data_IF_825631801429
#
_entry.id   IF_825631801429
#
_cell.length_a   1.000
_cell.length_b   1.000
_cell.length_c   1.000
_cell.angle_alpha   90.00
_cell.angle_beta   90.00
_cell.angle_gamma   90.00
#
_symmetry.space_group_name_H-M   'P 1'
#
loop_
_entity.id
_entity.type
_entity.pdbx_description
1 polymer ?
#
# COMPACT_ATOMS: atom_id res chain seq x y z
N UNK A 1 4.78 -29.93 -15.03
CA UNK A 1 3.56 -29.66 -14.61
C UNK A 1 3.73 -28.10 -14.89
N UNK A 2 2.47 -28.22 -15.18
CA UNK A 2 2.38 -26.25 -15.28
C UNK A 2 1.86 -25.54 -13.97
N UNK A 3 1.94 -24.85 -12.94
CA UNK A 3 1.98 -24.04 -11.78
C UNK A 3 0.63 -23.10 -11.64
N UNK A 4 -0.43 -23.54 -12.95
CA UNK A 4 -1.72 -22.32 -13.17
C UNK A 4 -2.75 -23.19 -12.59
N UNK A 5 -2.40 -24.54 -12.08
CA UNK A 5 -3.82 -24.86 -11.72
C UNK A 5 -4.00 -24.54 -10.15
N UNK A 6 -3.16 -23.98 -9.01
CA UNK A 6 -3.48 -23.69 -8.09
C UNK A 6 -4.75 -22.33 -7.58
N UNK A 7 -5.18 -21.48 -8.63
CA UNK A 7 -5.64 -20.48 -8.55
C UNK A 7 -7.33 -20.65 -8.78
N UNK A 8 -7.77 -22.00 -9.11
CA UNK A 8 -9.01 -22.00 -9.67
C UNK A 8 -10.18 -22.46 -8.28
N UNK A 9 -10.19 -22.25 -7.16
CA UNK A 9 -10.53 -22.50 -5.76
C UNK A 9 -10.99 -20.98 -4.84
N UNK A 10 -10.80 -20.00 -5.81
CA UNK A 10 -10.93 -18.90 -4.56
C UNK A 10 -12.57 -18.68 -4.57
N UNK A 11 -13.77 -18.51 -3.41
CA UNK A 11 -15.00 -18.73 -3.55
C UNK A 11 -15.07 -17.28 -4.35
N UNK A 12 -16.50 -17.30 -5.14
CA UNK A 12 -16.98 -16.64 -5.81
C UNK A 12 -17.47 -15.49 -5.46
N UNK A 13 -17.63 -14.93 -4.07
CA UNK A 13 -17.23 -13.90 -3.36
C UNK A 13 -16.31 -12.82 -3.55
N UNK A 14 -15.21 -13.37 -4.20
CA UNK A 14 -14.41 -12.39 -4.21
C UNK A 14 -14.15 -11.56 -5.47
N UNK A 15 -14.80 -11.69 -6.09
CA UNK A 15 -15.31 -10.92 -7.72
C UNK A 15 -16.08 -9.96 -7.88
N UNK A 16 -16.73 -9.41 -6.54
CA UNK A 16 -17.15 -8.20 -6.86
C UNK A 16 -17.21 -7.10 -5.36
N UNK A 17 -15.38 -6.96 -5.13
CA UNK A 17 -15.12 -5.99 -4.21
C UNK A 17 -16.19 -4.77 -4.93
N UNK A 18 -16.96 -3.82 -3.99
CA UNK A 18 -17.29 -2.79 -4.59
C UNK A 18 -15.98 -1.38 -4.98
N UNK A 19 -16.05 -0.85 -6.52
CA UNK A 19 -15.00 -0.19 -6.91
C UNK A 19 -14.14 0.83 -6.11
N UNK A 20 -15.04 0.91 -4.83
CA UNK A 20 -14.25 2.06 -3.91
C UNK A 20 -13.30 1.79 -3.07
N UNK A 21 -12.46 0.31 -3.21
CA UNK A 21 -11.48 -0.08 -2.21
C UNK A 21 -10.25 -0.77 -2.92
N UNK A 22 -10.26 -0.67 -4.03
CA UNK A 22 -9.31 -1.31 -4.89
C UNK A 22 -8.22 -0.27 -4.45
N UNK A 23 -7.10 -0.90 -3.84
CA UNK A 23 -5.65 -0.02 -3.62
C UNK A 23 -5.16 0.72 -5.27
N UNK A 24 -4.72 1.84 -5.07
CA UNK A 24 -4.52 2.73 -6.26
C UNK A 24 -3.30 1.73 -6.76
N UNK A 25 -3.72 1.35 -8.35
CA UNK A 25 -2.47 0.80 -8.80
C UNK A 25 -1.27 2.21 -9.01
N UNK A 26 0.21 0.83 -8.16
CA UNK A 26 1.21 1.81 -8.29
C UNK A 26 2.63 1.40 -9.49
N UNK A 27 2.70 2.15 -10.40
CA UNK A 27 3.21 1.70 -12.03
C UNK A 27 4.79 2.98 -11.85
N UNK A 28 5.67 1.61 -11.34
CA UNK A 28 7.24 2.16 -11.05
C UNK A 28 7.65 2.14 -12.69
N UNK A 29 8.05 3.37 -13.49
CA UNK A 29 9.19 2.92 -14.74
C UNK A 29 10.39 3.16 -14.48
N UNK A 30 11.29 2.12 -14.64
CA UNK A 30 12.25 2.23 -14.10
C UNK A 30 13.08 1.88 -15.15
N UNK A 31 14.46 2.93 -15.62
CA UNK A 31 15.77 2.51 -16.44
C UNK A 31 16.90 2.19 -15.87
N UNK A 32 17.11 0.76 -15.76
CA UNK A 32 17.94 0.34 -14.60
C UNK A 32 19.45 -0.69 -15.71
N UNK A 33 20.25 -0.88 -15.76
CA UNK A 33 21.45 -1.46 -16.15
C UNK A 33 20.98 -2.91 -16.14
N UNK A 34 20.37 -3.45 -15.50
CA UNK A 34 20.39 -4.74 -14.88
C UNK A 34 18.58 -5.17 -14.46
N UNK A 35 17.87 -6.45 -14.44
CA UNK A 35 17.06 -6.62 -13.95
C UNK A 35 17.31 -6.64 -12.20
N UNK A 36 16.78 -6.43 -11.23
CA UNK A 36 17.29 -6.05 -9.57
C UNK A 36 15.46 -6.74 -8.97
N UNK A 37 16.01 -7.45 -8.11
CA UNK A 37 14.85 -7.47 -6.81
C UNK A 37 14.66 -6.55 -6.30
N UNK A 38 13.12 -5.79 -6.00
CA UNK A 38 12.91 -4.92 -5.34
C UNK A 38 11.43 -5.81 -4.28
N UNK A 39 12.04 -4.52 -3.36
CA UNK A 39 10.88 -4.36 -2.40
C UNK A 39 10.24 -3.61 -2.51
N UNK A 40 8.51 -3.68 -2.49
CA UNK A 40 7.69 -2.06 -2.20
C UNK A 40 6.77 -2.50 -0.75
N UNK A 41 7.27 -1.91 -0.33
CA UNK A 41 6.24 -1.55 0.73
C UNK A 41 5.08 -0.39 0.60
N UNK A 42 4.17 -0.80 1.16
CA UNK A 42 2.70 0.31 1.56
C UNK A 42 2.50 0.65 2.51
N UNK A 43 2.62 1.29 2.83
CA UNK A 43 1.95 1.69 3.88
C UNK A 43 0.32 2.41 4.02
N UNK A 44 -0.88 1.93 4.44
CA UNK A 44 -2.20 2.52 4.78
C UNK A 44 -2.00 2.55 5.94
N UNK A 45 -3.64 4.16 6.06
CA UNK A 45 -3.71 4.61 7.26
C UNK A 45 -5.15 4.83 7.20
N UNK A 46 -5.31 4.42 8.50
CA UNK A 46 -7.13 4.44 8.52
C UNK A 46 -7.42 6.30 8.81
N UNK A 47 -8.65 6.29 7.84
CA UNK A 47 -8.62 8.11 7.39
C UNK A 47 -10.39 8.59 8.37
N UNK A 48 -10.91 6.94 8.26
CA UNK A 48 -12.58 7.40 8.63
C UNK A 48 -12.52 8.09 10.29
N UNK A 49 -13.66 8.07 10.55
CA UNK A 49 -13.87 9.17 11.50
C UNK A 49 -14.65 8.16 12.85
N UNK A 50 -14.95 7.01 12.79
CA UNK A 50 -15.21 5.34 13.82
C UNK A 50 -14.04 5.60 14.71
N UNK A 51 -14.22 5.44 16.09
CA UNK A 51 -13.67 5.06 16.78
C UNK A 51 -12.73 3.66 17.03
N UNK A 52 -13.99 2.84 16.00
CA UNK A 52 -13.27 1.60 15.87
C UNK A 52 -11.93 1.23 15.06
N UNK A 53 -11.47 2.37 13.92
CA UNK A 53 -10.71 2.45 12.86
C UNK A 53 -9.28 3.28 14.40
N UNK A 54 -9.01 3.28 15.27
CA UNK A 54 -8.33 4.26 16.01
C UNK A 54 -7.66 3.21 17.36
N UNK A 55 -6.59 2.85 17.73
CA UNK A 55 -6.02 2.54 18.68
C UNK A 55 -5.72 3.95 20.33
N UNK A 56 -6.70 3.90 20.61
CA UNK A 56 -6.48 5.17 21.98
C UNK A 56 -5.22 4.69 22.82
N UNK A 57 -4.28 5.68 23.06
CA UNK A 57 -3.32 5.33 23.41
C UNK A 57 -3.31 6.47 24.82
N UNK A 58 -3.17 5.96 25.89
CA UNK A 58 -3.27 7.16 27.22
C UNK A 58 -1.38 7.75 27.50
N UNK A 59 -1.15 8.97 26.77
CA UNK A 59 0.21 9.51 27.01
C UNK A 59 -0.24 11.55 27.82
N UNK A 60 0.90 11.01 29.21
CA UNK A 60 0.76 11.97 30.08
C UNK A 60 -0.69 12.61 30.15
N UNK A 61 -1.27 11.75 30.64
CA UNK A 61 -3.12 12.27 31.12
C UNK A 61 -3.87 12.37 29.87
N UNK A 62 -3.24 12.11 28.75
CA UNK A 62 -4.20 12.77 27.51
C UNK A 62 -4.66 11.38 26.86
N UNK A 63 -5.79 11.64 26.33
CA UNK A 63 -5.88 10.10 25.13
C UNK A 63 -5.83 10.59 23.71
N UNK A 64 -4.73 10.18 23.03
CA UNK A 64 -4.73 9.72 22.04
C UNK A 64 -4.86 8.91 21.12
N UNK A 65 -6.22 9.04 19.90
CA UNK A 65 -6.42 8.28 19.11
C UNK A 65 -5.26 7.97 17.76
N UNK A 66 -4.78 7.07 17.89
CA UNK A 66 -3.54 6.82 16.89
C UNK A 66 -4.61 6.21 15.76
N UNK A 67 -4.66 6.48 14.64
CA UNK A 67 -4.90 5.79 13.44
C UNK A 67 -4.58 4.26 13.18
N UNK A 68 -5.52 3.21 13.11
CA UNK A 68 -4.78 2.20 12.33
C UNK A 68 -3.69 2.06 10.97
N UNK A 69 -2.39 1.79 11.02
CA UNK A 69 -1.18 1.53 10.05
C UNK A 69 -1.11 0.40 10.20
N UNK A 70 -1.16 -0.24 8.65
CA UNK A 70 -0.70 -1.47 7.88
C UNK A 70 0.49 -0.96 7.09
N UNK A 71 1.60 -2.26 7.38
CA UNK A 71 2.98 -2.02 6.35
C UNK A 71 2.33 -3.33 5.73
N UNK A 72 2.59 -3.57 3.67
CA UNK A 72 2.03 -4.30 2.99
C UNK A 72 3.08 -4.18 2.29
N UNK A 73 3.81 -5.54 2.12
CA UNK A 73 5.24 -5.64 1.36
C UNK A 73 5.16 -6.65 0.58
N UNK A 74 5.62 -6.53 -0.83
CA UNK A 74 6.17 -7.79 -1.39
C UNK A 74 7.21 -7.57 -2.18
N UNK A 75 7.59 -8.60 -3.00
CA UNK A 75 8.90 -8.84 -3.53
C UNK A 75 8.69 -8.70 -5.24
N UNK A 76 9.28 -8.27 -6.18
CA UNK A 76 9.06 -8.08 -7.19
C UNK A 76 10.58 -7.94 -8.12
N UNK A 77 10.64 -8.09 -9.33
CA UNK A 77 11.58 -8.08 -10.19
C UNK A 77 11.76 -6.59 -11.03
N UNK A 78 12.36 -5.59 -11.32
CA UNK A 78 12.26 -4.89 -12.07
C UNK A 78 12.54 -5.33 -13.76
N UNK A 79 11.96 -5.39 -14.29
CA UNK A 79 12.66 -5.60 -15.90
C UNK A 79 12.80 -4.79 -16.92
N UNK A 80 13.00 -3.51 -16.98
CA UNK A 80 13.28 -2.66 -17.74
C UNK A 80 11.76 -1.46 -18.83
N UNK A 81 10.77 -2.34 -17.90
CA UNK A 81 9.69 -1.37 -18.19
C UNK A 81 8.59 -1.69 -17.80
N UNK A 82 8.76 -1.95 -16.15
CA UNK A 82 7.63 -2.87 -15.50
C UNK A 82 6.99 -1.77 -14.77
N UNK A 83 6.05 -2.29 -15.41
CA UNK A 83 4.23 -1.04 -14.07
C UNK A 83 4.31 -2.37 -13.11
N UNK A 84 4.41 -2.15 -12.29
CA UNK A 84 4.25 -2.34 -10.57
C UNK A 84 2.63 -2.53 -10.34
N UNK A 85 1.94 -3.62 -10.38
CA UNK A 85 0.80 -3.52 -9.89
C UNK A 85 1.12 -3.62 -8.31
N UNK A 86 0.22 -3.20 -7.96
CA UNK A 86 0.11 -3.34 -6.08
C UNK A 86 -0.81 -4.19 -6.82
N UNK A 87 -0.45 -5.81 -7.06
CA UNK A 87 -1.48 -6.84 -7.54
C UNK A 87 -2.41 -7.39 -6.89
N UNK A 88 -3.66 -8.10 -7.45
CA UNK A 88 -4.16 -8.95 -6.32
C UNK A 88 -4.00 -9.76 -5.44
N UNK A 89 -2.47 -10.20 -5.31
CA UNK A 89 -2.14 -11.11 -3.68
C UNK A 89 -1.85 -9.62 -3.23
N UNK A 90 -1.44 -8.55 -3.54
CA UNK A 90 -0.97 -7.65 -2.22
C UNK A 90 -2.48 -7.06 -1.29
N UNK A 91 -3.57 -7.00 -2.27
CA UNK A 91 -4.70 -6.59 -1.49
C UNK A 91 -5.05 -7.75 -0.95
N UNK A 92 -4.92 -9.08 -1.43
CA UNK A 92 -5.16 -10.29 -0.48
C UNK A 92 -4.79 -10.05 0.48
N UNK A 93 -3.31 -9.91 0.76
CA UNK A 93 -2.38 -10.14 1.63
C UNK A 93 -3.20 -8.78 2.37
N UNK A 94 -3.15 -7.85 2.24
CA UNK A 94 -3.78 -6.85 3.15
C UNK A 94 -5.20 -7.03 3.64
N UNK A 95 -6.18 -7.54 3.15
CA UNK A 95 -7.52 -7.96 3.42
C UNK A 95 -7.26 -9.51 4.12
N UNK A 96 -6.38 -10.28 3.93
CA UNK A 96 -6.01 -11.57 5.35
C UNK A 96 -5.59 -10.27 6.49
N UNK A 97 -4.47 -9.45 6.35
CA UNK A 97 -4.15 -8.93 7.60
C UNK A 97 -4.79 -8.27 8.66
N UNK A 98 -5.70 -7.57 7.72
CA UNK A 98 -6.65 -7.02 8.22
C UNK A 98 -8.00 -7.57 8.67
N UNK A 99 -8.37 -8.61 8.35
CA UNK A 99 -9.20 -9.16 8.85
C UNK A 99 -8.92 -10.02 10.13
N UNK A 100 -7.57 -10.76 10.18
CA UNK A 100 -6.78 -11.40 11.24
C UNK A 100 -7.19 -10.18 12.44
N UNK A 101 -6.33 -8.72 11.97
CA UNK A 101 -6.40 -7.76 13.22
C UNK A 101 -7.51 -7.61 13.77
N UNK A 102 -8.80 -7.68 12.65
CA UNK A 102 -10.39 -7.18 12.85
C UNK A 102 -10.90 -8.29 13.91
N UNK A 103 -10.52 -9.66 13.56
CA UNK A 103 -10.47 -10.85 14.42
C UNK A 103 -10.56 -10.38 16.14
N UNK A 104 -8.79 -9.99 15.83
CA UNK A 104 -8.35 -9.36 17.23
C UNK A 104 -8.49 -8.21 18.15
N UNK A 105 -9.11 -7.17 17.70
CA UNK A 105 -9.79 -5.94 17.79
C UNK A 105 -10.79 -6.19 18.73
N UNK A 106 -11.76 -7.49 18.82
CA UNK A 106 -12.51 -7.57 19.56
C UNK A 106 -14.26 -6.60 19.50
N UNK A 107 -14.11 -5.71 18.17
CA UNK A 107 -15.01 -5.16 17.63
C UNK A 107 -15.91 -6.19 17.70
N UNK A 108 -17.20 -5.96 18.85
CA UNK A 108 -18.40 -6.65 18.64
C UNK A 108 -19.56 -6.08 17.68
N UNK A 109 -19.92 -6.59 16.78
CA UNK A 109 -21.12 -6.41 15.83
C UNK A 109 -21.39 -5.49 14.66
N UNK A 110 -19.60 -4.98 14.63
CA UNK A 110 -19.46 -4.43 13.26
C UNK A 110 -18.79 -6.21 12.40
N UNK A 111 -18.95 -6.40 10.59
CA UNK A 111 -18.38 -7.05 10.11
C UNK A 111 -17.31 -6.36 9.55
N UNK A 112 -16.56 -7.40 8.99
CA UNK A 112 -15.53 -7.01 8.45
C UNK A 112 -15.71 -6.08 7.35
N UNK A 113 -16.48 -6.43 6.07
CA UNK A 113 -16.54 -5.38 4.96
C UNK A 113 -16.94 -3.76 5.98
N UNK A 114 -17.99 -4.07 7.03
CA UNK A 114 -18.46 -2.46 7.02
C UNK A 114 -17.20 -1.72 8.16
N UNK A 115 -16.58 -2.52 8.63
CA UNK A 115 -15.55 -2.09 9.22
C UNK A 115 -14.44 -1.45 8.14
N UNK A 116 -13.96 -2.17 7.40
CA UNK A 116 -13.33 -1.60 5.73
C UNK A 116 -14.00 -0.74 5.44
N UNK A 117 -15.22 -0.64 5.57
CA UNK A 117 -16.35 0.91 4.50
C UNK A 117 -16.12 2.13 6.04
N UNK A 118 -16.13 1.40 6.68
CA UNK A 118 -15.71 2.93 7.63
C UNK A 118 -14.41 3.29 8.19
N UNK A 119 -13.37 2.33 8.13
CA UNK A 119 -12.47 2.97 8.83
C UNK A 119 -11.04 4.00 6.89
N UNK A 120 -12.07 3.54 5.61
CA UNK A 120 -11.69 4.26 4.71
C UNK A 120 -10.10 4.45 4.34
N UNK A 121 -9.62 3.06 4.46
CA UNK A 121 -8.28 3.26 4.49
C UNK A 121 -7.47 4.23 3.80
N UNK A 122 -6.39 4.72 3.42
CA UNK A 122 -5.66 5.91 2.69
C UNK A 122 -3.91 5.63 2.26
N UNK A 123 -3.60 5.28 1.31
CA UNK A 123 -2.39 5.28 1.34
C UNK A 123 -1.64 6.50 1.91
N UNK A 124 -0.68 5.95 3.14
CA UNK A 124 0.01 7.26 3.84
C UNK A 124 1.79 7.09 3.13
N UNK A 125 2.14 5.91 2.94
CA UNK A 125 3.41 5.96 2.59
C UNK A 125 3.96 4.95 1.09
N UNK A 126 4.58 5.23 0.64
CA UNK A 126 5.27 3.96 -0.62
C UNK A 126 6.26 3.91 -0.38
N UNK A 127 7.44 2.79 -0.55
CA UNK A 127 8.56 2.45 -0.46
C UNK A 127 9.07 1.80 -0.60
N UNK A 128 9.87 2.20 -1.96
CA UNK A 128 10.54 1.09 -3.50
C UNK A 128 12.14 1.08 -2.11
N UNK A 129 12.68 -0.31 -2.12
CA UNK A 129 13.73 -0.60 -1.18
C UNK A 129 14.25 -1.94 -2.68
N UNK A 130 15.86 -1.30 -3.41
CA UNK A 130 16.75 -1.83 -3.82
C UNK A 130 17.92 -2.36 -2.79
N UNK A 131 18.80 -3.18 -3.52
CA UNK A 131 19.97 -3.73 -2.90
C UNK A 131 20.26 -2.90 -1.76
N UNK A 132 20.85 -1.53 -2.22
CA UNK A 132 22.07 -0.54 -1.37
C UNK A 132 21.11 0.87 -1.64
N UNK A 133 19.71 0.87 -1.90
CA UNK A 133 18.41 2.16 -2.47
C UNK A 133 17.32 2.17 -1.95
N UNK A 134 17.25 3.40 -1.32
CA UNK A 134 15.87 3.35 -0.76
C UNK A 134 14.98 4.61 -1.52
N UNK A 135 13.95 4.33 -1.89
CA UNK A 135 12.70 5.79 -1.95
C UNK A 135 11.75 5.65 -1.37
N UNK A 136 11.56 6.67 -0.57
CA UNK A 136 10.26 6.98 0.35
C UNK A 136 9.16 7.56 0.04
N UNK A 137 8.01 7.72 -0.73
CA UNK A 137 7.31 8.44 -0.91
C UNK A 137 6.06 8.71 0.11
N UNK A 138 6.21 9.71 0.95
CA UNK A 138 5.21 10.31 2.05
C UNK A 138 4.00 10.72 1.25
N UNK A 139 2.73 10.44 1.67
CA UNK A 139 1.44 11.24 1.39
C UNK A 139 1.87 12.62 2.00
N UNK A 140 1.61 13.79 1.62
CA UNK A 140 0.91 15.12 2.00
C UNK A 140 0.23 15.82 0.76
N UNK A 141 -0.81 16.97 1.36
CA UNK A 141 -2.02 17.47 0.71
C UNK A 141 -1.37 18.58 0.27
N UNK A 142 -0.09 19.00 0.38
CA UNK A 142 0.52 19.76 -0.26
C UNK A 142 1.10 19.55 -1.52
N UNK A 143 1.24 18.74 -1.81
CA UNK A 143 2.50 17.99 -2.70
C UNK A 143 1.78 17.92 -4.15
N UNK A 144 2.64 17.89 -5.48
CA UNK A 144 2.66 18.61 -6.80
C UNK A 144 2.53 16.47 -6.98
N UNK A 145 1.76 16.59 -8.96
CA UNK A 145 1.45 15.57 -9.10
C UNK A 145 2.52 14.99 -10.12
N UNK A 146 3.69 15.65 -10.59
CA UNK A 146 4.72 15.01 -11.80
C UNK A 146 5.62 15.18 -11.35
N UNK A 147 6.74 14.37 -11.59
CA UNK A 147 8.07 13.74 -10.91
C UNK A 147 8.67 12.94 -11.94
N UNK A 148 9.91 13.20 -11.96
CA UNK A 148 10.82 12.34 -12.36
C UNK A 148 11.85 12.07 -11.29
N UNK A 149 12.09 10.59 -10.70
CA UNK A 149 12.90 10.75 -9.68
C UNK A 149 14.41 9.75 -9.99
N UNK A 150 15.24 10.44 -9.58
CA UNK A 150 16.53 10.01 -10.46
C UNK A 150 17.05 9.33 -8.94
N UNK A 151 17.48 8.01 -8.96
CA UNK A 151 18.40 7.40 -7.94
C UNK A 151 18.99 7.33 -7.85
N UNK A 152 20.46 6.83 -7.22
CA UNK A 152 21.67 6.98 -7.05
C UNK A 152 21.93 4.92 -6.07
N UNK A 153 22.88 4.48 -6.62
CA UNK A 153 23.27 3.43 -5.51
C UNK A 153 23.67 3.82 -4.26
N UNK A 154 23.09 3.16 -3.53
CA UNK A 154 23.87 3.55 -2.24
C UNK A 154 23.35 4.40 -1.41
N UNK A 155 22.28 5.02 -2.24
CA UNK A 155 21.44 6.37 -0.93
C UNK A 155 19.91 6.42 -1.25
N UNK A 156 19.59 6.81 0.30
CA UNK A 156 18.40 6.67 0.71
C UNK A 156 17.53 8.07 0.02
N UNK A 157 16.69 8.11 -0.58
CA UNK A 157 15.57 9.38 -0.84
C UNK A 157 14.38 9.78 -0.11
N UNK A 158 13.88 10.61 0.05
CA UNK A 158 12.56 10.62 0.85
C UNK A 158 11.30 12.26 -0.19
N UNK A 159 10.62 11.80 -0.73
CA UNK A 159 9.96 12.93 -1.67
C UNK A 159 8.45 12.90 -0.81
N UNK A 160 7.59 13.69 -0.73
CA UNK A 160 6.64 13.94 -0.38
C UNK A 160 5.72 14.09 -1.62
N UNK A 161 4.43 13.23 -1.61
CA UNK A 161 3.61 13.55 -2.51
C UNK A 161 2.33 13.40 -2.33
N UNK A 162 1.36 13.62 -2.75
CA UNK A 162 0.05 13.75 -3.09
C UNK A 162 -0.77 12.42 -3.94
N UNK A 163 -1.35 11.34 -3.21
CA UNK A 163 -1.38 10.42 -3.57
C UNK A 163 -2.89 10.41 -3.84
N UNK A 164 -3.55 11.18 -3.02
CA UNK A 164 -5.10 11.68 -3.49
C UNK A 164 -5.74 12.61 -4.62
N UNK A 165 -5.16 11.79 -5.43
CA UNK A 165 -6.17 11.69 -6.90
C UNK A 165 -6.87 10.77 -7.04
N UNK A 166 -7.78 11.95 -7.89
CA UNK A 166 -8.99 10.29 -7.98
C UNK A 166 -8.98 9.40 -9.28
N UNK A 167 -7.66 9.21 -9.37
CA UNK A 167 -7.26 8.04 -10.45
C UNK A 167 -6.91 6.85 -9.25
N UNK A 168 -7.75 5.70 -10.24
CA UNK A 168 -7.15 4.21 -9.13
C UNK A 168 -5.65 4.40 -9.86
N UNK A 169 -5.05 4.80 -10.46
CA UNK A 169 -3.91 4.49 -10.80
C UNK A 169 -2.55 5.74 -10.54
N UNK A 170 -1.44 5.58 -9.45
CA UNK A 170 -0.64 6.31 -9.61
C UNK A 170 0.98 5.78 -10.46
N UNK A 171 1.40 6.68 -10.75
CA UNK A 171 2.81 6.58 -11.77
C UNK A 171 3.70 7.40 -11.54
N UNK A 172 4.89 6.62 -11.13
CA UNK A 172 6.63 7.24 -11.06
C UNK A 172 7.20 6.66 -12.06
N UNK A 173 7.95 7.71 -12.57
CA UNK A 173 9.16 7.53 -13.37
C UNK A 173 10.30 7.63 -12.69
N UNK A 174 11.33 6.31 -12.49
CA UNK A 174 12.58 6.22 -11.52
C UNK A 174 13.54 6.22 -12.38
N UNK A 175 14.68 6.80 -12.30
CA UNK A 175 15.91 6.50 -12.90
C UNK A 175 16.56 6.35 -12.00
N UNK A 176 17.41 4.84 -12.09
CA UNK A 176 18.37 4.46 -10.96
C UNK A 176 19.45 4.82 -12.25
N UNK A 177 20.61 5.53 -11.66
CA UNK A 177 22.04 6.05 -11.93
C UNK A 177 22.95 4.60 -11.15
#
# INVERSE_FOLDING_TARGET
>A
MPWWRVLSNLPESFLALPQAWALPYLSFNGDMEKESLVLLTVQVEASGQSEACYEARYRNGIIINNPHVYDLSTWTFSNYEGVYSLDYATEARLEYYLMDRFEQSGINGVDYKTYMEMCQFTIKKVELGLNDTNLVLTHSKDAKTDLVLDLFQGTTRAYVFNFEQNRNFLWFKINVK
#
